data_IF_713775612037
#
_entry.id   IF_713775612037
#
_cell.length_a   1.000
_cell.length_b   1.000
_cell.length_c   1.000
_cell.angle_alpha   90.00
_cell.angle_beta   90.00
_cell.angle_gamma   90.00
#
_symmetry.space_group_name_H-M   'P 1'
#
loop_
_entity.id
_entity.type
_entity.pdbx_description
1 polymer ?
#
# COMPACT_ATOMS: atom_id res chain seq x y z
N UNK A 1 -8.14 -10.32 16.91
CA UNK A 1 -7.69 -11.97 15.94
C UNK A 1 -6.57 -11.74 15.17
N UNK A 2 -5.40 -11.08 15.88
CA UNK A 2 -3.75 -10.54 15.55
C UNK A 2 -3.27 -11.46 14.42
N UNK A 3 -3.16 -10.91 13.14
CA UNK A 3 -2.36 -11.77 12.31
C UNK A 3 -0.55 -11.40 12.67
N UNK A 4 -0.01 -12.47 13.41
CA UNK A 4 1.14 -12.58 13.66
C UNK A 4 2.38 -12.10 13.81
N UNK A 5 2.51 -10.92 13.93
CA UNK A 5 3.59 -10.00 14.22
C UNK A 5 4.87 -10.35 14.23
N UNK A 6 5.04 -11.62 14.60
CA UNK A 6 6.37 -12.13 15.45
C UNK A 6 7.63 -12.44 14.81
N UNK A 7 7.78 -12.70 13.09
CA UNK A 7 8.82 -13.72 12.62
C UNK A 7 10.03 -13.24 11.41
N UNK A 8 9.78 -11.70 11.34
CA UNK A 8 10.00 -10.81 10.24
C UNK A 8 11.26 -9.55 10.72
N UNK A 9 11.85 -9.85 11.58
CA UNK A 9 12.88 -8.56 12.13
C UNK A 9 14.33 -9.68 12.56
N UNK A 10 15.11 -9.78 11.30
CA UNK A 10 16.65 -10.19 11.95
C UNK A 10 17.45 -10.30 10.37
N UNK A 11 17.09 -8.89 10.25
CA UNK A 11 18.18 -8.67 8.89
C UNK A 11 18.80 -7.54 8.77
N UNK A 12 19.67 -6.50 9.05
CA UNK A 12 20.56 -5.05 8.51
C UNK A 12 20.00 -4.07 9.28
N UNK A 13 21.11 -3.25 9.87
CA UNK A 13 21.10 -2.53 11.09
C UNK A 13 21.24 -0.98 10.45
N UNK A 14 20.73 -0.42 9.97
CA UNK A 14 20.68 1.14 8.72
C UNK A 14 19.28 1.98 8.07
N UNK A 15 18.33 0.94 8.08
CA UNK A 15 17.15 1.74 6.96
C UNK A 15 16.04 1.98 8.26
N UNK A 16 15.58 3.10 8.07
CA UNK A 16 14.40 3.78 9.00
C UNK A 16 13.38 3.32 7.94
N UNK A 17 13.31 2.16 7.41
CA UNK A 17 12.06 1.46 6.49
C UNK A 17 12.63 -0.10 6.19
N UNK A 18 11.39 -0.38 5.71
CA UNK A 18 12.02 -1.99 4.97
C UNK A 18 11.54 -1.94 3.63
N UNK A 19 12.46 -1.60 2.55
CA UNK A 19 12.42 -1.14 1.31
C UNK A 19 11.65 -2.54 0.45
N UNK A 20 10.94 -2.28 -0.47
CA UNK A 20 10.55 -3.87 -1.07
C UNK A 20 11.78 -5.07 -1.10
N UNK A 21 12.53 -4.69 -1.74
CA UNK A 21 13.84 -5.59 -1.49
C UNK A 21 13.54 -5.72 -0.88
N UNK A 22 13.86 -5.51 0.77
CA UNK A 22 14.07 -6.50 2.10
C UNK A 22 12.60 -7.11 2.26
N UNK A 23 11.47 -6.89 2.08
CA UNK A 23 10.24 -7.25 2.47
C UNK A 23 10.77 -8.86 1.16
N UNK A 24 10.80 -8.58 -0.06
CA UNK A 24 11.37 -9.65 -0.44
C UNK A 24 12.53 -10.36 0.09
N UNK A 25 13.05 -10.16 0.75
CA UNK A 25 14.66 -10.95 1.53
C UNK A 25 13.63 -11.95 2.44
N UNK A 26 12.93 -11.01 3.09
CA UNK A 26 12.12 -11.73 4.08
C UNK A 26 11.05 -12.39 3.85
N UNK A 27 10.51 -12.61 2.45
CA UNK A 27 9.76 -14.04 2.03
C UNK A 27 10.32 -15.11 1.63
N UNK A 28 11.89 -14.52 1.09
CA UNK A 28 12.87 -15.73 0.64
C UNK A 28 13.36 -16.20 1.71
N UNK A 29 13.50 -15.47 2.87
CA UNK A 29 14.07 -16.27 4.13
C UNK A 29 12.82 -17.41 4.91
N UNK A 30 11.58 -17.45 4.88
CA UNK A 30 11.00 -18.34 4.88
C UNK A 30 10.64 -19.37 4.22
N UNK A 31 11.28 -19.28 2.90
CA UNK A 31 11.53 -20.43 1.72
C UNK A 31 12.65 -21.14 2.20
N UNK A 32 14.16 -20.40 2.39
CA UNK A 32 15.31 -20.94 2.97
C UNK A 32 15.15 -21.74 4.11
N UNK A 33 14.08 -21.14 5.01
CA UNK A 33 13.91 -21.97 6.59
C UNK A 33 12.95 -23.07 6.16
N UNK A 34 12.63 -23.23 5.10
CA UNK A 34 11.51 -24.21 4.98
C UNK A 34 9.86 -24.05 5.34
N UNK A 35 9.52 -22.66 5.66
CA UNK A 35 8.82 -22.40 6.37
C UNK A 35 7.11 -22.26 5.05
N UNK A 36 7.90 -21.85 4.19
CA UNK A 36 6.97 -21.79 3.12
C UNK A 36 7.59 -22.47 1.66
N UNK A 37 6.68 -23.40 0.89
CA UNK A 37 6.89 -24.47 -0.26
C UNK A 37 6.17 -24.01 -1.52
N UNK A 38 7.13 -24.25 -2.67
CA UNK A 38 6.50 -23.91 -3.61
C UNK A 38 4.93 -24.42 -4.14
N UNK A 39 4.69 -25.74 -3.39
CA UNK A 39 2.85 -25.84 -3.95
C UNK A 39 2.42 -25.07 -3.01
N UNK A 40 2.44 -24.51 -2.05
CA UNK A 40 1.82 -23.73 -1.10
C UNK A 40 1.98 -22.00 -2.14
N UNK A 41 2.77 -21.71 -2.52
CA UNK A 41 3.03 -20.73 -3.04
C UNK A 41 2.44 -20.28 -4.43
N UNK A 42 2.36 -21.41 -5.46
CA UNK A 42 1.67 -21.27 -6.30
C UNK A 42 0.29 -21.50 -6.12
N UNK A 43 -0.16 -21.85 -4.93
CA UNK A 43 -1.90 -21.49 -4.64
C UNK A 43 -2.19 -20.51 -3.45
N UNK A 44 -1.13 -19.42 -3.87
CA UNK A 44 -1.02 -18.22 -2.87
C UNK A 44 -1.40 -16.77 -3.78
N UNK A 45 -1.87 -16.06 -3.54
CA UNK A 45 -2.03 -14.21 -3.93
C UNK A 45 -0.87 -13.97 -3.30
N UNK A 46 -0.23 -12.96 -4.53
CA UNK A 46 0.56 -12.18 -3.95
C UNK A 46 -0.10 -10.37 -4.34
N UNK A 47 -0.14 -10.01 -3.34
CA UNK A 47 -0.58 -8.56 -3.20
C UNK A 47 0.88 -7.69 -3.53
N UNK A 48 0.40 -6.45 -3.93
CA UNK A 48 1.71 -5.23 -4.18
C UNK A 48 1.06 -4.26 -4.47
N UNK A 49 1.68 -3.27 -3.27
CA UNK A 49 1.30 -2.12 -3.47
C UNK A 49 2.31 -0.93 -3.29
N UNK A 50 2.88 -0.50 -4.19
CA UNK A 50 4.22 0.54 -4.05
C UNK A 50 4.32 1.70 -4.58
N UNK A 51 5.30 2.31 -4.95
CA UNK A 51 5.06 3.58 -5.54
C UNK A 51 4.75 4.89 -5.33
N UNK A 52 4.39 4.86 -4.62
CA UNK A 52 3.28 6.09 -3.80
C UNK A 52 4.53 6.95 -3.21
N UNK A 53 5.23 6.55 -2.40
CA UNK A 53 6.58 7.20 -1.69
C UNK A 53 7.55 7.36 -2.43
N UNK A 54 8.13 6.69 -3.56
CA UNK A 54 9.10 6.95 -4.67
C UNK A 54 8.30 8.47 -5.39
N UNK A 55 7.03 8.36 -5.76
CA UNK A 55 6.96 9.83 -6.63
C UNK A 55 6.68 10.89 -5.88
N UNK A 56 6.12 11.02 -4.33
CA UNK A 56 6.27 11.79 -3.38
C UNK A 56 7.94 12.51 -3.39
N UNK A 57 8.67 11.11 -2.80
CA UNK A 57 9.70 11.80 -2.53
C UNK A 57 10.49 12.18 -3.73
N UNK A 58 10.34 12.42 -5.15
CA UNK A 58 11.02 12.67 -6.66
C UNK A 58 10.59 14.11 -6.15
N UNK A 59 9.03 14.71 -5.98
CA UNK A 59 8.65 15.53 -5.68
C UNK A 59 9.07 17.21 -4.54
N UNK A 60 8.89 16.33 -3.59
CA UNK A 60 9.68 16.28 -2.11
C UNK A 60 11.13 17.19 -2.14
N UNK A 61 11.95 16.38 -2.58
CA UNK A 61 13.66 16.66 -2.94
C UNK A 61 13.72 16.80 -4.76
N UNK A 62 12.95 17.95 -5.32
CA UNK A 62 13.61 17.97 -6.85
C UNK A 62 15.30 17.95 -6.96
N UNK A 63 16.67 18.38 -6.12
CA UNK A 63 17.34 17.94 -6.84
C UNK A 63 18.14 16.49 -6.44
N UNK A 64 17.60 15.44 -5.37
CA UNK A 64 17.79 14.68 -4.85
C UNK A 64 17.63 13.42 -6.25
N UNK A 65 17.54 13.33 -7.15
CA UNK A 65 17.16 13.05 -7.95
C UNK A 65 17.47 13.74 -9.80
N UNK A 66 18.86 13.31 -10.63
CA UNK A 66 18.77 13.65 -11.85
C UNK A 66 18.36 13.19 -13.13
N UNK A 67 17.24 12.01 -12.53
CA UNK A 67 16.05 11.66 -13.47
C UNK A 67 15.24 12.84 -14.12
N UNK A 68 14.35 12.31 -15.27
CA UNK A 68 13.59 13.25 -15.66
C UNK A 68 12.07 12.20 -15.11
N UNK A 69 10.92 12.32 -14.98
CA UNK A 69 10.07 11.86 -14.73
C UNK A 69 9.57 10.56 -15.12
N UNK A 70 10.15 10.60 -16.37
CA UNK A 70 9.25 9.21 -17.40
C UNK A 70 10.75 8.48 -16.45
N UNK A 71 11.77 9.26 -16.48
CA UNK A 71 13.06 7.71 -16.47
C UNK A 71 12.99 7.48 -15.10
N UNK A 72 12.85 8.21 -14.30
CA UNK A 72 12.13 7.64 -13.09
C UNK A 72 10.83 6.79 -12.75
N UNK A 73 9.79 6.90 -13.71
CA UNK A 73 8.68 5.95 -13.85
C UNK A 73 9.25 4.92 -14.42
N UNK A 74 10.10 4.14 -15.55
CA UNK A 74 10.60 3.56 -15.88
C UNK A 74 11.50 2.53 -14.78
N UNK A 75 12.44 3.76 -14.36
CA UNK A 75 12.83 2.48 -13.44
C UNK A 75 12.16 1.71 -12.07
N UNK A 76 11.28 2.60 -11.67
CA UNK A 76 9.90 2.26 -10.74
C UNK A 76 9.52 0.74 -11.49
N UNK A 77 9.35 0.54 -12.55
CA UNK A 77 8.84 -0.23 -13.33
C UNK A 77 9.55 -1.85 -13.84
N UNK A 78 10.97 -1.36 -13.83
CA UNK A 78 12.04 -2.40 -13.46
C UNK A 78 11.65 -2.84 -12.81
N UNK A 79 12.08 -2.14 -11.16
CA UNK A 79 11.94 -2.73 -9.68
C UNK A 79 10.88 -3.72 -9.82
N UNK A 80 9.66 -2.92 -9.95
CA UNK A 80 8.33 -3.83 -10.33
C UNK A 80 8.55 -5.30 -11.04
N UNK A 81 9.24 -5.28 -12.39
CA UNK A 81 9.29 -6.30 -12.99
C UNK A 81 10.43 -7.75 -12.27
N UNK A 82 11.41 -7.12 -11.80
CA UNK A 82 12.58 -7.62 -10.60
C UNK A 82 11.96 -8.54 -9.90
N UNK A 83 10.98 -7.56 -9.26
CA UNK A 83 9.66 -8.52 -8.24
C UNK A 83 9.06 -9.57 -8.66
N UNK A 84 8.33 -9.21 -9.80
CA UNK A 84 7.46 -10.23 -10.42
C UNK A 84 8.48 -11.34 -10.75
N UNK A 85 9.81 -10.92 -11.48
CA UNK A 85 10.78 -12.46 -11.78
C UNK A 85 10.93 -12.84 -10.39
N UNK A 86 11.86 -12.39 -9.51
CA UNK A 86 11.97 -13.27 -8.04
C UNK A 86 10.80 -14.20 -7.39
N UNK A 87 9.68 -13.73 -7.48
CA UNK A 87 8.52 -14.47 -6.76
C UNK A 87 8.16 -15.53 -7.98
N UNK A 88 7.97 -15.27 -9.04
CA UNK A 88 7.67 -16.13 -9.81
C UNK A 88 8.51 -17.56 -10.07
N UNK A 89 10.21 -16.84 -9.78
CA UNK A 89 10.70 -18.44 -9.86
C UNK A 89 10.36 -18.94 -8.60
N UNK A 90 10.42 -18.46 -7.48
CA UNK A 90 9.90 -19.19 -6.34
C UNK A 90 8.46 -20.15 -6.59
N UNK A 91 7.76 -19.56 -7.64
CA UNK A 91 6.62 -20.52 -7.40
C UNK A 91 5.43 -19.15 -7.30
N UNK A 92 5.32 -18.26 -7.31
CA UNK A 92 4.30 -17.20 -7.52
C UNK A 92 3.60 -17.31 -8.79
N UNK A 93 2.44 -17.25 -9.08
CA UNK A 93 1.74 -17.37 -9.86
C UNK A 93 0.24 -16.31 -10.17
N UNK A 94 -0.54 -15.75 -9.28
CA UNK A 94 -1.68 -14.91 -8.52
C UNK A 94 -0.89 -13.60 -8.76
N UNK A 95 -1.27 -12.90 -9.41
CA UNK A 95 -0.68 -11.46 -8.94
C UNK A 95 -1.92 -10.47 -8.56
N UNK A 96 -1.83 -9.87 -7.80
CA UNK A 96 -2.75 -8.47 -7.81
C UNK A 96 -2.10 -6.96 -7.44
N UNK A 97 -1.75 -6.36 -8.17
CA UNK A 97 -1.69 -4.59 -7.77
C UNK A 97 -2.45 -3.77 -7.42
N UNK A 98 -1.97 -3.43 -6.48
CA UNK A 98 -3.18 -1.84 -6.66
C UNK A 98 -2.29 -0.74 -7.36
N UNK A 99 -3.08 -0.03 -8.31
CA UNK A 99 -2.61 1.16 -8.85
C UNK A 99 -2.39 2.32 -7.65
N UNK A 100 -1.34 3.36 -7.90
CA UNK A 100 -1.39 4.49 -7.26
C UNK A 100 -2.71 5.44 -7.12
N UNK A 101 -2.82 5.84 -5.81
CA UNK A 101 -3.87 7.31 -6.09
C UNK A 101 -3.41 8.64 -6.53
N UNK A 102 -4.63 9.36 -7.00
CA UNK A 102 -4.20 10.96 -7.12
C UNK A 102 -3.26 11.60 -6.20
N UNK A 103 -1.86 11.06 -5.99
CA UNK A 103 -1.19 11.68 -5.57
C UNK A 103 -0.83 13.15 -4.92
N UNK A 104 -1.02 13.80 -6.49
CA UNK A 104 -1.43 15.30 -5.85
C UNK A 104 -2.20 15.88 -5.63
N UNK A 105 -3.14 15.17 -5.02
CA UNK A 105 -4.29 15.61 -4.77
C UNK A 105 -4.65 15.34 -2.93
N UNK A 106 -3.63 14.38 -2.06
CA UNK A 106 -3.45 14.26 -0.25
C UNK A 106 -2.93 15.57 -0.10
N UNK A 107 -3.70 15.66 1.23
CA UNK A 107 -3.31 17.18 2.20
C UNK A 107 -1.97 17.45 2.12
N UNK A 108 -0.77 16.39 2.32
CA UNK A 108 0.55 16.22 2.36
C UNK A 108 1.53 17.17 1.48
N UNK A 109 0.41 17.54 -0.05
CA UNK A 109 1.20 17.95 -0.84
C UNK A 109 1.47 19.57 -0.54
N UNK A 110 1.04 20.26 0.33
CA UNK A 110 1.36 20.95 0.95
C UNK A 110 2.88 21.28 1.64
N UNK A 111 3.45 20.30 1.86
CA UNK A 111 4.95 20.36 2.31
C UNK A 111 5.99 20.59 0.72
N UNK A 112 5.33 20.59 -0.17
CA UNK A 112 6.17 20.49 -1.12
C UNK A 112 6.31 21.97 -2.10
N UNK A 113 7.36 22.29 -2.20
CA UNK A 113 7.63 23.74 -2.56
C UNK A 113 6.67 24.32 -4.15
N UNK A 114 6.05 24.98 -3.97
CA UNK A 114 5.07 25.79 -5.02
C UNK A 114 3.91 24.71 -5.21
N UNK A 115 4.03 23.60 -4.36
CA UNK A 115 2.17 22.74 -4.13
C UNK A 115 0.99 24.13 -4.28
N UNK A 116 -0.11 23.64 -4.92
CA UNK A 116 -1.36 24.40 -4.89
C UNK A 116 -1.97 23.74 -3.74
N UNK A 117 -2.80 24.77 -2.73
CA UNK A 117 -3.55 24.15 -1.69
C UNK A 117 -5.29 24.02 -2.31
N UNK A 118 -5.44 25.16 -3.22
CA UNK A 118 -6.85 25.20 -3.43
C UNK A 118 -7.37 24.55 -4.70
N UNK A 119 -6.37 23.22 -5.18
CA UNK A 119 -6.65 22.13 -6.12
C UNK A 119 -5.05 21.27 -6.21
N UNK A 120 -5.50 19.93 -6.80
CA UNK A 120 -4.37 19.13 -7.07
C UNK A 120 -3.24 19.76 -7.85
N UNK A 121 -1.83 19.14 -7.27
CA UNK A 121 -0.80 19.43 -7.96
C UNK A 121 -0.77 18.13 -8.98
N UNK A 122 -1.28 18.97 -10.42
CA UNK A 122 -1.47 18.48 -11.45
C UNK A 122 0.10 17.37 -12.02
N UNK A 123 1.35 18.25 -11.75
CA UNK A 123 2.66 17.51 -12.53
C UNK A 123 2.86 16.60 -11.84
N UNK A 124 2.60 15.92 -10.51
CA UNK A 124 2.64 14.95 -9.47
C UNK A 124 1.38 14.11 -9.91
N UNK A 125 0.15 14.27 -10.24
CA UNK A 125 -1.13 13.32 -10.79
C UNK A 125 -0.94 12.61 -12.16
N UNK A 126 0.15 13.66 -13.14
CA UNK A 126 0.56 13.19 -14.43
C UNK A 126 1.72 11.79 -14.17
N UNK A 127 2.37 12.39 -13.09
CA UNK A 127 3.68 11.03 -12.99
C UNK A 127 2.78 9.95 -12.33
N UNK A 128 2.21 10.34 -11.31
CA UNK A 128 1.41 8.78 -10.84
C UNK A 128 0.85 7.91 -12.20
N UNK A 129 -0.35 8.69 -13.02
CA UNK A 129 -1.00 8.37 -13.85
C UNK A 129 0.17 7.51 -14.83
N UNK A 130 0.93 8.25 -15.57
CA UNK A 130 2.01 7.40 -16.26
C UNK A 130 2.56 6.17 -15.51
N UNK A 131 2.83 5.79 -14.61
CA UNK A 131 3.05 5.10 -13.42
C UNK A 131 2.27 4.00 -13.76
N UNK A 132 0.78 4.11 -13.51
CA UNK A 132 -0.52 3.30 -13.32
C UNK A 132 -0.30 2.85 -14.95
N UNK A 133 -0.70 3.46 -15.50
CA UNK A 133 -0.17 3.20 -17.27
C UNK A 133 0.64 1.92 -17.75
N UNK A 134 1.92 2.40 -17.29
CA UNK A 134 3.12 1.23 -17.05
C UNK A 134 3.27 -0.27 -17.11
N UNK A 135 2.63 0.35 -15.72
CA UNK A 135 1.83 -0.76 -14.51
C UNK A 135 1.02 -1.85 -15.04
N UNK A 136 0.08 -1.20 -15.75
CA UNK A 136 -1.74 -1.92 -16.38
C UNK A 136 -0.57 -2.41 -17.79
N UNK A 137 0.16 -1.92 -18.63
CA UNK A 137 0.78 -2.68 -19.07
C UNK A 137 1.57 -3.77 -19.34
N UNK A 138 2.42 -4.09 -17.80
CA UNK A 138 3.16 -5.11 -17.81
C UNK A 138 2.71 -5.71 -17.20
N UNK A 139 0.99 -5.90 -16.19
CA UNK A 139 0.46 -6.96 -15.89
C UNK A 139 -0.28 -7.42 -16.98
N UNK A 140 -0.33 -6.59 -18.38
CA UNK A 140 -1.41 -7.75 -19.37
C UNK A 140 -0.24 -8.02 -20.18
N UNK A 141 0.96 -8.19 -20.08
CA UNK A 141 2.10 -9.08 -20.32
C UNK A 141 2.46 -10.32 -19.34
N UNK A 142 1.73 -10.00 -18.73
CA UNK A 142 2.34 -11.31 -17.31
C UNK A 142 1.95 -12.46 -18.10
N UNK A 143 0.95 -13.00 -18.21
CA UNK A 143 0.56 -14.25 -18.96
C UNK A 143 1.37 -15.07 -20.42
N UNK A 144 1.92 -13.67 -20.91
CA UNK A 144 2.69 -14.36 -21.80
C UNK A 144 4.21 -14.17 -21.55
N UNK A 145 5.10 -13.44 -20.40
CA UNK A 145 6.37 -13.51 -19.97
C UNK A 145 6.52 -14.34 -18.60
N UNK A 146 5.16 -14.94 -18.47
CA UNK A 146 5.24 -15.80 -16.74
C UNK A 146 4.32 -16.98 -17.31
N UNK A 147 4.75 -18.13 -18.00
CA UNK A 147 3.71 -18.99 -18.41
C UNK A 147 3.02 -19.61 -17.41
N UNK A 148 1.98 -19.99 -17.19
CA UNK A 148 0.45 -20.06 -15.71
C UNK A 148 0.46 -19.24 -14.95
N UNK A 149 1.26 -17.79 -15.28
CA UNK A 149 0.85 -16.80 -13.85
C UNK A 149 -0.38 -15.57 -15.13
N UNK A 150 -1.15 -15.19 -13.84
CA UNK A 150 -2.04 -14.50 -13.95
C UNK A 150 -1.63 -12.94 -13.14
N UNK A 151 -2.30 -11.85 -13.71
CA UNK A 151 -1.75 -10.97 -12.86
C UNK A 151 -3.29 -9.75 -13.18
N UNK A 152 -3.58 -9.23 -12.17
CA UNK A 152 -5.03 -8.31 -11.99
C UNK A 152 -4.50 -7.12 -11.47
N UNK A 153 -5.20 -5.92 -11.56
CA UNK A 153 -5.03 -4.48 -11.29
C UNK A 153 -6.23 -4.14 -10.23
N UNK A 154 -6.30 -3.89 -9.16
CA UNK A 154 -6.91 -2.63 -8.49
C UNK A 154 -7.14 -0.85 -8.88
N UNK A 155 -8.65 -0.79 -9.41
CA UNK A 155 -8.68 0.55 -10.11
C UNK A 155 -8.45 1.61 -8.93
N UNK A 156 -7.70 2.06 -8.00
CA UNK A 156 -7.69 2.98 -7.12
C UNK A 156 -7.90 4.52 -7.37
N UNK A 157 -6.96 4.36 -8.57
CA UNK A 157 -6.76 6.28 -9.28
C UNK A 157 -7.88 6.68 -9.56
N UNK A 158 -9.49 5.79 -10.39
CA UNK A 158 -10.21 6.47 -10.85
C UNK A 158 -11.43 6.50 -9.61
N UNK A 159 -11.15 5.60 -9.02
CA UNK A 159 -12.29 4.82 -7.91
C UNK A 159 -12.01 6.06 -6.80
N UNK A 160 -10.99 6.64 -6.64
CA UNK A 160 -10.54 7.97 -5.78
C UNK A 160 -11.18 8.93 -6.16
N UNK A 161 -10.71 9.29 -7.82
CA UNK A 161 -11.04 10.40 -8.46
C UNK A 161 -12.72 10.15 -8.29
N UNK A 162 -13.96 9.48 -8.60
CA UNK A 162 -14.89 9.29 -8.37
C UNK A 162 -15.42 9.53 -7.11
N UNK A 163 -14.97 9.15 -6.15
CA UNK A 163 -15.53 9.50 -4.73
C UNK A 163 -15.29 11.03 -4.44
N UNK A 164 -14.30 11.51 -4.30
CA UNK A 164 -13.70 13.03 -4.45
C UNK A 164 -14.94 14.03 -5.37
N UNK A 165 -15.06 13.52 -6.42
CA UNK A 165 -16.17 13.93 -7.32
C UNK A 165 -17.28 13.95 -6.83
N UNK A 166 -17.71 13.09 -6.06
CA UNK A 166 -19.27 12.75 -5.46
C UNK A 166 -19.29 12.37 -3.85
N UNK A 167 -18.48 13.97 -3.36
CA UNK A 167 -18.61 13.46 -2.06
C UNK A 167 -19.50 13.20 -1.14
N UNK A 168 -20.90 13.78 -1.14
CA UNK A 168 -22.31 13.57 -0.10
C UNK A 168 -22.47 12.24 -0.23
N UNK A 169 -22.44 11.94 -2.12
CA UNK A 169 -23.06 10.18 -2.19
C UNK A 169 -22.44 9.16 -1.30
N UNK A 170 -21.06 9.42 -1.07
CA UNK A 170 -20.59 8.42 -0.09
C UNK A 170 -19.95 8.76 1.39
N UNK A 171 -20.64 10.10 2.16
CA UNK A 171 -21.14 10.07 3.20
C UNK A 171 -19.74 11.24 3.64
N UNK A 172 -19.24 11.71 2.74
CA UNK A 172 -17.64 12.66 3.28
C UNK A 172 -18.42 14.53 2.79
N UNK A 173 -18.24 15.06 4.22
CA UNK A 173 -18.09 16.25 3.86
C UNK A 173 -16.96 17.23 3.69
N UNK A 174 -15.87 16.17 4.00
CA UNK A 174 -14.32 16.94 3.16
C UNK A 174 -13.60 15.75 2.80
N UNK A 175 -13.18 16.14 1.34
CA UNK A 175 -12.47 15.07 0.59
C UNK A 175 -10.78 15.78 0.52
N UNK A 176 -10.23 16.91 0.77
CA UNK A 176 -8.97 17.62 0.21
C UNK A 176 -8.47 17.90 1.91
N UNK A 177 -9.26 18.18 3.22
CA UNK A 177 -8.61 17.97 4.15
C UNK A 177 -8.43 16.97 5.21
N UNK A 178 -6.78 16.96 5.95
CA UNK A 178 -6.81 15.77 6.83
C UNK A 178 -8.03 15.70 8.47
N UNK A 179 -8.15 15.25 8.98
CA UNK A 179 -8.87 14.80 9.78
C UNK A 179 -7.99 15.34 10.77
N UNK A 180 -7.27 14.91 10.88
CA UNK A 180 -5.74 14.75 11.67
C UNK A 180 -4.47 15.50 11.50
N UNK A 181 -4.47 16.58 12.22
CA UNK A 181 -3.13 17.46 11.72
C UNK A 181 -3.05 18.94 11.80
N UNK A 182 -1.90 19.95 11.20
CA UNK A 182 -2.42 21.39 11.99
C UNK A 182 -2.01 21.62 10.59
N UNK A 183 -1.83 23.52 9.85
CA UNK A 183 -1.38 24.00 9.20
C UNK A 183 -2.61 24.02 7.75
N UNK A 184 -1.78 24.19 6.67
CA UNK A 184 -2.79 24.43 5.43
C UNK A 184 -3.44 22.72 4.96
N UNK A 185 -4.36 22.93 4.86
CA UNK A 185 -5.24 21.40 4.33
C UNK A 185 -4.49 20.47 6.02
N UNK A 186 -4.68 20.92 7.20
CA UNK A 186 -4.14 19.85 8.17
C UNK A 186 -2.45 19.16 7.52
N UNK A 187 -2.14 19.46 6.76
CA UNK A 187 -1.43 18.70 6.06
C UNK A 187 0.15 18.86 6.35
N UNK A 188 0.39 20.02 7.31
CA UNK A 188 1.92 20.14 7.16
C UNK A 188 2.52 19.49 8.96
N UNK A 189 1.38 19.77 10.14
CA UNK A 189 1.99 19.12 11.11
C UNK A 189 0.89 17.31 11.23
N UNK A 190 2.17 16.83 11.47
CA UNK A 190 2.04 15.28 11.84
C UNK A 190 1.04 15.22 12.93
N UNK A 191 -0.28 14.48 13.09
CA UNK A 191 -0.94 14.15 14.05
C UNK A 191 0.33 13.63 15.40
N UNK A 192 -0.38 13.80 16.58
CA UNK A 192 0.36 13.40 17.72
C UNK A 192 1.43 14.27 17.93
N UNK A 193 1.83 15.15 16.94
CA UNK A 193 2.77 15.87 17.56
C UNK A 193 2.15 17.50 18.59
N UNK A 194 3.20 18.46 19.14
CA UNK A 194 1.96 19.45 19.78
C UNK A 194 1.08 20.37 19.10
N UNK A 195 0.59 20.14 19.05
CA UNK A 195 -0.16 21.80 18.31
C UNK A 195 -0.86 20.76 16.73
N UNK A 196 -1.51 19.67 17.08
CA UNK A 196 -1.93 19.25 15.85
C UNK A 196 -3.52 19.19 16.13
N UNK A 197 -4.38 19.10 15.36
CA UNK A 197 -6.08 19.25 15.93
C UNK A 197 -6.35 18.02 15.06
N UNK A 198 -7.75 17.54 15.93
CA UNK A 198 -8.69 16.50 14.82
C UNK A 198 -9.81 17.05 14.79
N UNK A 199 -10.20 16.64 13.60
CA UNK A 199 -11.86 16.66 13.43
C UNK A 199 -12.67 15.87 14.26
N UNK A 200 -14.23 16.14 14.40
CA UNK A 200 -15.27 15.49 15.47
C UNK A 200 -15.34 14.38 14.29
N UNK A 201 -15.62 14.30 13.71
CA UNK A 201 -16.00 12.94 12.60
C UNK A 201 -15.18 12.59 11.59
N UNK A 202 -14.08 11.16 12.17
CA UNK A 202 -13.65 10.46 11.27
C UNK A 202 -14.18 10.19 9.96
N UNK A 203 -15.50 9.90 9.92
CA UNK A 203 -16.17 8.49 9.19
C UNK A 203 -16.81 10.25 7.89
N UNK A 204 -16.23 11.49 8.56
CA UNK A 204 -16.93 12.42 7.06
C UNK A 204 -15.70 13.06 6.02
N UNK A 205 -14.69 12.25 7.04
CA UNK A 205 -13.22 12.99 6.14
C UNK A 205 -12.74 12.28 5.11
N UNK A 206 -11.83 12.24 4.13
CA UNK A 206 -11.82 11.03 3.58
C UNK A 206 -10.45 10.92 3.87
N UNK A 207 -9.51 12.02 4.35
CA UNK A 207 -7.88 11.55 4.65
C UNK A 207 -8.02 12.12 6.09
N UNK A 208 -7.21 10.66 6.93
CA UNK A 208 -7.04 11.03 8.20
C UNK A 208 -5.86 11.58 8.36
N UNK A 209 -5.18 11.64 8.04
CA UNK A 209 -3.48 12.50 8.32
C UNK A 209 -2.81 13.17 6.89
N UNK A 210 -2.18 13.55 6.98
CA UNK A 210 -1.37 14.12 5.82
C UNK A 210 -1.71 13.19 4.12
N UNK A 211 -1.19 12.23 4.35
CA UNK A 211 -0.79 10.96 3.09
C UNK A 211 -2.02 10.11 3.32
N UNK A 212 -2.79 9.43 4.29
CA UNK A 212 -3.34 8.43 4.35
C UNK A 212 -5.22 8.39 4.78
N UNK A 213 -5.63 7.67 3.92
CA UNK A 213 -7.25 7.73 3.99
C UNK A 213 -7.68 7.49 5.60
N UNK A 214 -9.26 7.51 5.47
CA UNK A 214 -9.92 6.92 6.86
C UNK A 214 -10.01 5.53 6.71
N UNK A 215 -10.00 4.92 8.14
CA UNK A 215 -10.79 3.77 7.98
C UNK A 215 -11.88 3.80 7.05
N UNK A 216 -12.85 4.41 6.90
CA UNK A 216 -14.01 4.35 6.21
C UNK A 216 -14.30 5.04 4.63
N UNK A 217 -12.58 5.45 4.45
CA UNK A 217 -12.44 5.47 2.76
C UNK A 217 -11.93 4.00 2.78
N UNK A 218 -11.11 3.35 3.46
CA UNK A 218 -10.39 1.95 3.27
C UNK A 218 -11.94 1.37 2.48
N UNK A 219 -12.56 0.92 3.89
CA UNK A 219 -14.24 0.07 3.40
C UNK A 219 -14.60 0.17 2.10
N UNK A 220 -14.71 1.04 2.07
CA UNK A 220 -15.29 1.83 0.73
C UNK A 220 -14.65 1.32 -0.63
N UNK A 221 -13.14 1.42 -0.53
CA UNK A 221 -12.00 0.93 -1.22
C UNK A 221 -12.12 -0.39 -1.85
N UNK A 222 -12.12 -1.02 -0.58
CA UNK A 222 -11.91 -2.37 -0.44
C UNK A 222 -13.38 -3.04 -1.13
N UNK A 223 -14.29 -2.79 -1.04
CA UNK A 223 -16.06 -3.08 -1.88
C UNK A 223 -15.66 -3.38 -3.34
N UNK A 224 -15.43 -1.28 -3.60
CA UNK A 224 -14.88 -1.71 -5.36
C UNK A 224 -13.87 -2.41 -5.87
N UNK A 225 -12.94 -2.41 -4.76
CA UNK A 225 -11.66 -3.28 -5.40
C UNK A 225 -11.99 -5.11 -5.77
N UNK A 226 -13.09 -5.59 -4.77
CA UNK A 226 -13.57 -6.88 -4.80
C UNK A 226 -14.86 -6.75 -6.69
N UNK A 227 -15.64 -5.27 -6.64
CA UNK A 227 -16.43 -5.70 -7.78
C UNK A 227 -15.52 -5.20 -8.97
N UNK A 228 -14.38 -4.85 -9.24
CA UNK A 228 -13.26 -4.84 -10.09
C UNK A 228 -12.12 -6.00 -9.81
N UNK A 229 -12.09 -6.62 -9.39
CA UNK A 229 -11.51 -8.05 -9.50
C UNK A 229 -12.50 -9.01 -10.22
N UNK A 230 -13.52 -8.74 -10.22
CA UNK A 230 -14.61 -9.32 -11.36
C UNK A 230 -13.93 -9.22 -12.49
N UNK A 231 -12.75 -9.64 -13.03
CA UNK A 231 -12.42 -9.50 -14.37
C UNK A 231 -13.53 -10.44 -15.49
N UNK A 232 -12.77 -10.41 -16.94
CA UNK A 232 -14.14 -11.35 -17.48
C UNK A 232 -14.32 -12.54 -16.98
N UNK A 233 -15.67 -12.87 -17.14
CA UNK A 233 -16.11 -14.19 -16.97
C UNK A 233 -14.68 -15.64 -17.23
N UNK A 234 -14.01 -15.64 -17.82
CA UNK A 234 -13.16 -16.20 -17.57
C UNK A 234 -12.00 -16.47 -16.44
N UNK A 235 -11.78 -14.82 -16.15
CA UNK A 235 -11.17 -15.13 -14.62
C UNK A 235 -12.28 -15.56 -13.72
N UNK A 236 -13.33 -15.63 -13.92
CA UNK A 236 -14.26 -15.79 -13.00
C UNK A 236 -14.36 -17.38 -12.57
N UNK A 237 -14.09 -18.23 -14.19
CA UNK A 237 -13.90 -19.35 -14.12
C UNK A 237 -12.76 -20.38 -13.79
N UNK A 238 -11.51 -19.29 -13.79
CA UNK A 238 -10.46 -19.72 -13.13
C UNK A 238 -10.45 -19.12 -11.43
N UNK A 239 -11.05 -18.08 -11.04
CA UNK A 239 -10.94 -18.38 -9.16
C UNK A 239 -12.46 -18.68 -8.55
N UNK A 240 -13.15 -19.54 -9.97
CA UNK A 240 -14.15 -20.21 -9.12
C UNK A 240 -14.03 -21.42 -9.21
N UNK A 241 -13.29 -21.82 -10.32
CA UNK A 241 -12.34 -22.94 -9.77
C UNK A 241 -11.27 -23.09 -9.32
N UNK A 242 -10.65 -21.92 -8.92
CA UNK A 242 -9.48 -21.41 -7.88
C UNK A 242 -10.11 -21.01 -6.33
N UNK A 243 -11.64 -21.53 -6.51
CA UNK A 243 -12.02 -21.41 -4.88
C UNK A 243 -12.42 -22.57 -4.48
N UNK A 244 -12.10 -23.60 -5.30
CA UNK A 244 -11.13 -24.91 -4.59
C UNK A 244 -9.44 -24.29 -4.62
N UNK A 245 -9.21 -23.80 -3.47
CA UNK A 245 -7.94 -23.56 -2.57
C UNK A 245 -7.18 -22.51 -2.57
N UNK A 246 -7.69 -21.78 -2.73
CA UNK A 246 -6.55 -20.18 -2.08
C UNK A 246 -5.80 -20.77 -0.77
N UNK A 247 -4.71 -20.71 -0.79
CA UNK A 247 -4.49 -21.35 0.47
C UNK A 247 -4.01 -20.22 1.46
N UNK A 248 -2.97 -19.13 0.88
CA UNK A 248 -2.43 -18.04 1.64
C UNK A 248 -2.45 -16.74 0.60
N UNK A 249 -2.25 -16.06 1.72
CA UNK A 249 -2.13 -14.36 0.74
C UNK A 249 -0.95 -13.68 1.34
N UNK A 250 -0.15 -13.23 0.49
CA UNK A 250 1.38 -12.43 0.86
C UNK A 250 1.17 -10.84 0.38
N UNK A 251 1.25 -10.36 1.28
CA UNK A 251 1.24 -8.71 1.00
C UNK A 251 2.46 -8.30 1.55
N UNK A 252 2.61 -7.15 -0.02
CA UNK A 252 4.03 -6.31 -0.44
C UNK A 252 3.68 -4.70 -0.57
N UNK A 253 3.93 -3.82 0.31
CA UNK A 253 4.08 -2.61 0.09
C UNK A 253 4.24 -1.46 0.86
N UNK A 254 3.62 -0.62 1.04
CA UNK A 254 4.05 0.23 1.76
C UNK A 254 2.65 0.99 3.06
N UNK A 255 2.27 1.80 4.34
CA UNK A 255 1.77 2.32 4.98
C UNK A 255 0.60 2.11 4.28
N UNK A 256 -0.04 2.24 3.28
CA UNK A 256 -1.40 1.56 2.89
C UNK A 256 -1.64 -0.12 3.20
N UNK A 257 -1.05 -0.88 3.50
CA UNK A 257 -1.07 -1.85 3.92
C UNK A 257 -0.52 -2.50 5.56
N UNK A 258 0.23 -1.29 5.29
CA UNK A 258 1.15 -1.99 7.00
C UNK A 258 0.46 -2.04 8.11
N UNK A 259 0.81 -3.54 8.42
CA UNK A 259 -0.16 -3.92 9.78
C UNK A 259 0.56 -3.33 10.79
N UNK A 260 1.67 -2.64 10.99
CA UNK A 260 2.45 -2.20 11.81
C UNK A 260 4.01 -2.87 12.28
N UNK A 261 4.53 -3.12 10.94
CA UNK A 261 5.79 -3.80 10.89
C UNK A 261 6.79 -2.58 10.51
N UNK A 262 6.72 -1.56 10.72
CA UNK A 262 7.64 -0.09 11.28
C UNK A 262 8.04 -0.23 12.71
N UNK A 263 7.34 -0.57 13.63
CA UNK A 263 7.31 -0.88 15.30
C UNK A 263 8.26 -2.18 15.12
N UNK A 264 8.70 -3.24 14.59
CA UNK A 264 10.07 -3.84 14.69
C UNK A 264 10.89 -3.45 13.64
N UNK A 265 11.19 -2.59 13.05
CA UNK A 265 12.19 -1.52 11.96
C UNK A 265 13.17 -0.98 13.26
N UNK A 266 14.55 -1.29 13.41
CA UNK A 266 15.35 -0.93 14.40
C UNK A 266 15.52 1.12 14.12
N UNK A 267 15.54 1.63 15.27
CA UNK A 267 15.26 2.93 14.69
C UNK A 267 14.44 3.64 13.46
N UNK A 268 13.49 3.23 13.19
CA UNK A 268 12.27 3.18 12.65
C UNK A 268 11.59 5.15 12.94
N UNK A 269 11.94 6.04 12.47
CA UNK A 269 11.06 6.92 12.72
C UNK A 269 9.54 7.24 12.59
N UNK A 270 9.21 6.80 11.10
CA UNK A 270 7.82 6.89 10.99
C UNK A 270 7.11 5.56 11.12
N UNK A 271 6.14 5.85 12.09
CA UNK A 271 5.12 5.48 12.88
C UNK A 271 4.32 5.44 13.12
N UNK A 272 3.13 4.82 13.52
CA UNK A 272 1.93 4.93 13.66
C UNK A 272 1.71 4.57 14.99
N UNK A 273 2.35 4.37 15.61
CA UNK A 273 2.06 3.35 17.16
C UNK A 273 1.89 4.09 18.29
N UNK A 274 1.22 5.77 18.43
CA UNK A 274 0.85 6.62 19.06
C UNK A 274 -0.30 7.36 18.93
N UNK A 275 -1.07 7.86 19.86
CA UNK A 275 -2.23 8.56 20.02
C UNK A 275 -2.14 9.97 18.59
N UNK A 276 -3.48 9.77 17.85
CA UNK A 276 -4.69 9.36 17.83
C UNK A 276 -4.55 7.81 16.77
N UNK A 277 -3.42 7.62 16.34
CA UNK A 277 -3.80 6.28 15.28
C UNK A 277 -4.42 5.30 16.08
N UNK A 278 -5.44 4.70 15.78
CA UNK A 278 -6.26 3.84 15.82
C UNK A 278 -7.52 3.97 16.69
N UNK A 279 -7.87 5.22 16.71
CA UNK A 279 -9.31 5.93 18.22
C UNK A 279 -10.24 5.48 17.48
N UNK A 280 -10.59 4.83 16.35
CA UNK A 280 -12.04 5.02 15.55
C UNK A 280 -12.42 3.66 15.80
N UNK A 281 -11.17 2.85 15.71
CA UNK A 281 -12.14 1.00 15.73
C UNK A 281 -11.83 0.23 16.60
N UNK A 282 -9.89 0.44 17.18
CA UNK A 282 -9.51 0.07 18.12
C UNK A 282 -9.62 0.27 19.39
N UNK A 283 -9.51 1.81 19.59
CA UNK A 283 -9.44 2.69 20.69
C UNK A 283 -8.41 2.46 21.41
N UNK A 284 -6.98 2.33 20.54
CA UNK A 284 -5.57 2.42 21.02
C UNK A 284 -4.30 2.26 19.98
N UNK A 285 -3.10 2.94 19.88
CA UNK A 285 -2.65 3.20 18.84
C UNK A 285 -1.88 1.49 18.61
N UNK A 286 -1.90 0.93 17.08
CA UNK A 286 -1.98 -0.13 16.30
C UNK A 286 -0.51 -0.34 15.43
N UNK A 287 -0.25 1.23 15.54
CA UNK A 287 0.95 1.33 14.20
C UNK A 287 0.45 1.43 12.80
N UNK A 288 -0.90 1.13 12.65
CA UNK A 288 -1.17 1.45 11.51
C UNK A 288 -1.42 2.90 11.38
N UNK A 289 -1.05 3.46 10.17
CA UNK A 289 -1.13 4.81 9.35
C UNK A 289 -2.54 5.24 9.11
N UNK A 290 -3.76 5.36 10.61
CA UNK A 290 -5.09 5.33 10.03
C UNK A 290 -5.57 5.01 11.16
N UNK A 291 -6.59 5.97 11.20
CA UNK A 291 -7.54 6.02 12.56
C UNK A 291 -8.61 4.37 12.76
N UNK A 292 -8.03 3.56 12.38
CA UNK A 292 -8.64 2.54 12.39
C UNK A 292 -8.06 1.05 11.81
N UNK A 293 -9.10 0.84 11.09
CA UNK A 293 -8.60 -0.32 9.87
C UNK A 293 -7.66 -0.02 8.65
N UNK A 294 -6.81 -0.74 7.92
CA UNK A 294 -6.62 -0.18 7.02
C UNK A 294 -7.13 -1.40 5.71
N UNK A 295 -6.86 -0.58 4.10
CA UNK A 295 -7.33 -2.00 2.87
C UNK A 295 -7.29 -3.07 3.62
N UNK A 296 -5.99 -3.40 3.73
CA UNK A 296 -6.03 -5.12 4.03
C UNK A 296 -6.76 -5.73 5.43
N UNK A 297 -7.33 -4.96 6.24
CA UNK A 297 -8.37 -5.65 7.32
C UNK A 297 -9.65 -5.37 6.94
N UNK A 298 -9.78 -5.19 5.66
CA UNK A 298 -11.17 -5.17 4.97
C UNK A 298 -11.23 -6.24 3.45
N UNK A 299 -10.31 -7.00 3.38
CA UNK A 299 -10.08 -7.47 1.87
C UNK A 299 -10.69 -9.23 2.38
N UNK A 300 -11.27 -9.63 2.04
CA UNK A 300 -12.53 -10.97 2.44
C UNK A 300 -11.58 -11.67 2.41
N UNK A 301 -10.89 -12.09 1.51
CA UNK A 301 -10.19 -13.13 1.31
C UNK A 301 -9.20 -13.51 2.41
N UNK A 302 -8.91 -12.01 3.24
CA UNK A 302 -7.84 -11.82 4.15
C UNK A 302 -8.23 -12.43 5.68
N UNK A 303 -9.60 -11.81 5.95
CA UNK A 303 -10.78 -12.47 6.73
C UNK A 303 -10.95 -13.99 6.70
N UNK A 304 -11.14 -14.77 5.29
CA UNK A 304 -11.39 -16.24 5.33
C UNK A 304 -10.17 -17.00 5.40
N UNK A 305 -8.89 -16.47 5.14
CA UNK A 305 -7.57 -17.13 5.88
C UNK A 305 -7.14 -16.92 6.86
N UNK A 306 -7.66 -15.89 7.93
CA UNK A 306 -7.81 -15.60 9.00
C UNK A 306 -8.51 -16.49 9.92
N UNK A 307 -10.15 -16.66 9.68
CA UNK A 307 -11.02 -17.78 10.43
C UNK A 307 -9.99 -19.16 10.18
N UNK A 308 -9.37 -20.01 8.96
CA UNK A 308 -9.01 -21.21 8.78
C UNK A 308 -7.56 -20.69 9.55
N UNK A 309 -7.45 -20.88 10.88
CA UNK A 309 -6.59 -20.39 11.49
C UNK A 309 -6.14 -21.74 12.66
N UNK A 310 -6.42 -23.13 11.53
CA UNK A 310 -6.28 -24.56 11.75
C UNK A 310 -4.69 -24.98 11.22
N UNK A 311 -3.98 -23.93 10.49
CA UNK A 311 -2.97 -24.29 9.76
C UNK A 311 -1.82 -23.84 10.48
N UNK A 312 -1.97 -22.37 10.96
CA UNK A 312 -0.71 -22.04 11.71
C UNK A 312 -0.25 -20.95 10.94
N UNK A 313 0.67 -19.86 11.31
CA UNK A 313 1.78 -18.82 10.45
C UNK A 313 3.02 -19.89 10.50
N UNK A 314 3.18 -19.69 9.28
CA UNK A 314 3.14 -18.49 8.37
C UNK A 314 1.84 -19.10 7.22
N UNK A 315 1.09 -20.63 7.52
CA UNK A 315 0.36 -21.13 5.89
C UNK A 315 -0.63 -20.20 5.61
N UNK A 316 -1.04 -19.24 6.45
CA UNK A 316 -2.36 -18.61 5.84
C UNK A 316 -1.63 -17.07 5.24
N UNK A 317 -0.75 -16.93 5.30
CA UNK A 317 -0.11 -15.45 4.23
C UNK A 317 1.04 -15.27 5.65
N UNK A 318 1.48 -13.79 4.82
CA UNK A 318 2.19 -13.16 5.47
C UNK A 318 2.06 -10.80 5.29
N UNK A 319 2.32 -10.35 5.96
CA UNK A 319 2.04 -8.67 5.40
C UNK A 319 3.22 -8.53 6.01
N UNK A 320 4.17 -8.07 4.84
CA UNK A 320 5.68 -7.61 4.64
C UNK A 320 5.48 -6.10 4.30
N UNK A 321 4.13 -5.08 3.80
CA UNK A 321 3.85 -4.08 4.45
C UNK A 321 5.20 -3.21 5.10
N UNK A 322 5.28 -2.44 4.88
CA UNK A 322 5.86 -1.18 6.07
C UNK A 322 5.98 0.09 5.60
N UNK A 323 5.45 0.95 6.39
CA UNK A 323 5.07 2.31 6.17
C UNK A 323 6.41 3.13 5.62
N UNK A 324 6.16 3.85 4.60
CA UNK A 324 7.49 5.12 3.69
C UNK A 324 8.22 3.51 2.62
N UNK A 325 8.10 2.40 2.66
CA UNK A 325 8.69 1.81 1.56
C UNK A 325 8.55 2.25 0.27
N UNK A 326 9.29 2.17 -0.89
CA UNK A 326 9.28 2.43 -2.02
C UNK A 326 9.54 1.00 -2.79
N UNK A 327 9.57 1.76 -4.19
CA UNK A 327 9.92 0.65 -5.51
C UNK A 327 11.55 0.74 -5.44
N UNK A 328 12.01 1.77 -5.15
CA UNK A 328 13.40 2.27 -5.51
C UNK A 328 14.06 1.89 -4.33
N UNK A 329 15.11 1.92 -4.37
CA UNK A 329 16.29 1.43 -2.82
C UNK A 329 16.19 2.70 -2.52
N UNK A 330 16.81 3.75 -2.98
CA UNK A 330 16.97 5.33 -2.83
C UNK A 330 15.85 6.01 -1.96
N UNK A 331 14.37 5.27 -2.21
CA UNK A 331 13.60 6.22 -1.62
C UNK A 331 13.61 6.63 -0.06
N UNK A 332 13.21 7.88 -0.20
CA UNK A 332 13.50 8.54 1.48
C UNK A 332 14.71 8.37 2.15
N UNK A 333 15.70 7.87 1.94
CA UNK A 333 17.36 8.17 2.05
C UNK A 333 17.48 9.33 2.20
N UNK A 334 17.17 10.82 1.19
CA UNK A 334 17.67 11.82 1.55
C UNK A 334 16.75 13.15 2.49
N UNK A 335 15.85 12.37 2.73
CA UNK A 335 14.44 12.82 3.42
C UNK A 335 14.95 13.63 5.19
N UNK A 336 16.14 12.70 5.15
CA UNK A 336 16.64 12.56 6.73
C UNK A 336 18.06 12.83 6.68
N UNK A 337 18.60 13.91 6.01
CA UNK A 337 19.74 14.72 6.12
C UNK A 337 19.86 16.25 6.30
#
# INVERSE_FOLDING_TARGET
>A
MHLYHHFVCAMLDEQEVTPIQEQLQQFQALIDQKHLHKNQIMKSLIFMASGSNDIFSYFLLPDASKLTPQQYVVTMLKQLSLFVDKTYKVGARKFVFFTIGPLGCIPGRVIIRGAPTDRCMGRMNLMAKQYNEGLELFIKSIPTKYPGAIGVYAVVYNTVQKFRANPKHYGFSDVSEACCGAGSLNGELQCGLKGYKMCSNPNEYFFWDSFHPTQRVYGLLSKIATIHLYAPRCFLMDLESANAHIKSLFIFGDSIFDPSNNHFVKNCTIQGNFTPYGSSYFLHPTGRFTNGRTIADFIEVYHELAKDSRNGFPANGVNFASGGSGLLNDTNKDVVR
#
